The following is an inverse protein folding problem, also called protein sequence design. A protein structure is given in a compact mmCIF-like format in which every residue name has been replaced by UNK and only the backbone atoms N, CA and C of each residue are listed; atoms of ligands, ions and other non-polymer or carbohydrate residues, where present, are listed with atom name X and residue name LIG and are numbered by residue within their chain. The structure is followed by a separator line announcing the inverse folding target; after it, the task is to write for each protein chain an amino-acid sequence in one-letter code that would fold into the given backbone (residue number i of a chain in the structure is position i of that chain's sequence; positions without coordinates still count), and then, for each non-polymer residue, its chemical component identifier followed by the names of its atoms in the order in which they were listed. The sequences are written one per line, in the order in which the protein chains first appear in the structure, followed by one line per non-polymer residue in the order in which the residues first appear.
data_IF_802021578307
#
_entry.id   IF_802021578307
#
_cell.length_a   1.000
_cell.length_b   1.000
_cell.length_c   1.000
_cell.angle_alpha   90.00
_cell.angle_beta   90.00
_cell.angle_gamma   90.00
#
_symmetry.space_group_name_H-M   'P 1'
#
loop_
_entity.id
_entity.type
_entity.pdbx_description
1 polymer ?
#
# COMPACT_ATOMS: atom_id res chain seq x y z
N UNK A 1 40.36 33.35 37.43
CA UNK A 1 39.43 33.36 36.23
C UNK A 1 39.48 32.02 35.24
N UNK A 2 38.45 31.39 36.30
CA UNK A 2 37.29 30.35 35.62
C UNK A 2 36.05 30.19 35.24
N UNK A 3 35.74 30.32 34.07
CA UNK A 3 34.33 29.97 33.95
C UNK A 3 33.96 28.81 33.40
N UNK A 4 33.57 28.29 34.38
CA UNK A 4 32.98 26.84 33.05
C UNK A 4 31.79 26.75 32.14
N UNK A 5 31.87 26.12 31.88
CA UNK A 5 30.64 25.66 30.63
C UNK A 5 29.28 25.76 31.78
N UNK A 6 28.94 26.42 30.98
CA UNK A 6 27.64 26.41 31.52
C UNK A 6 26.49 24.97 30.79
N UNK A 7 26.16 24.36 31.22
CA UNK A 7 25.08 23.02 30.91
C UNK A 7 24.58 23.40 29.71
N UNK A 8 24.49 23.12 28.67
CA UNK A 8 23.53 22.62 27.75
C UNK A 8 22.28 22.35 28.66
N UNK A 9 20.73 22.86 28.54
CA UNK A 9 19.93 22.78 29.42
C UNK A 9 19.15 22.00 28.30
N UNK A 10 18.78 20.83 28.29
CA UNK A 10 18.00 19.36 27.95
C UNK A 10 16.23 20.42 27.37
N UNK A 11 15.88 21.12 28.10
CA UNK A 11 14.38 21.91 28.17
C UNK A 11 14.56 23.13 26.73
N UNK A 12 15.86 23.44 26.74
CA UNK A 12 16.40 24.66 25.69
C UNK A 12 16.25 23.57 24.59
N UNK A 13 17.09 22.66 24.12
CA UNK A 13 17.07 21.76 22.94
C UNK A 13 15.79 20.96 23.21
N UNK A 14 14.89 20.74 24.07
CA UNK A 14 13.66 20.41 23.07
C UNK A 14 12.69 21.73 23.10
N UNK A 15 13.11 22.75 23.35
CA UNK A 15 11.98 23.92 22.86
C UNK A 15 12.90 24.46 21.86
N UNK A 16 13.83 24.13 20.98
CA UNK A 16 14.66 24.50 19.71
C UNK A 16 14.18 23.38 18.80
N UNK A 17 13.99 21.71 18.90
CA UNK A 17 13.31 20.99 18.36
C UNK A 17 11.72 21.34 18.51
N UNK A 18 11.31 21.42 19.56
CA UNK A 18 10.05 21.69 18.58
C UNK A 18 9.35 22.62 18.44
N UNK A 19 10.42 24.17 18.25
CA UNK A 19 10.07 25.45 17.32
C UNK A 19 10.25 25.04 16.28
N UNK A 20 11.97 24.32 15.53
CA UNK A 20 12.05 23.99 14.46
C UNK A 20 10.86 23.07 13.92
N UNK A 21 10.22 22.23 14.49
CA UNK A 21 9.20 21.11 13.98
C UNK A 21 8.31 22.05 13.83
N UNK A 22 7.71 22.85 14.43
CA UNK A 22 6.72 23.95 14.19
C UNK A 22 7.12 24.65 12.95
N UNK A 23 7.98 25.28 12.64
CA UNK A 23 8.51 26.58 11.82
C UNK A 23 8.89 25.62 10.52
N UNK A 24 9.15 23.97 10.45
CA UNK A 24 9.36 23.50 9.36
C UNK A 24 8.67 22.59 8.85
N UNK A 25 7.11 22.51 9.88
CA UNK A 25 6.40 21.50 9.92
C UNK A 25 5.27 21.69 8.28
N UNK A 26 5.45 23.15 7.68
CA UNK A 26 4.33 23.57 6.55
C UNK A 26 5.18 22.93 5.30
N UNK A 27 6.71 23.21 5.24
CA UNK A 27 7.87 22.56 4.53
C UNK A 27 8.04 21.00 4.49
N UNK A 28 7.65 20.73 5.38
CA UNK A 28 8.52 18.86 5.86
C UNK A 28 7.55 18.03 4.86
N UNK A 29 6.46 17.88 4.48
CA UNK A 29 5.51 17.13 3.19
C UNK A 29 6.04 17.68 2.14
N UNK A 30 6.56 18.84 1.88
CA UNK A 30 7.41 19.06 0.64
C UNK A 30 8.92 18.49 0.59
N UNK A 31 9.38 18.91 1.34
CA UNK A 31 10.73 17.81 1.83
C UNK A 31 10.74 16.19 1.49
N UNK A 32 9.56 15.99 1.74
CA UNK A 32 9.21 14.62 1.15
C UNK A 32 8.65 13.80 0.52
N UNK A 33 7.98 14.86 -0.58
CA UNK A 33 7.90 14.57 -1.62
C UNK A 33 9.11 14.38 -2.73
N UNK A 34 9.79 15.65 -2.57
CA UNK A 34 10.90 15.88 -3.41
C UNK A 34 11.82 14.34 -3.01
N UNK A 35 12.07 14.20 -1.66
CA UNK A 35 12.82 12.81 -1.70
C UNK A 35 12.22 11.88 -2.32
N UNK A 36 10.70 11.81 -2.14
CA UNK A 36 10.70 10.37 -3.14
C UNK A 36 10.86 10.24 -4.76
N UNK A 37 10.46 11.73 -4.81
CA UNK A 37 10.76 11.77 -6.65
C UNK A 37 12.43 11.37 -6.63
N UNK A 38 13.17 11.92 -5.66
CA UNK A 38 14.99 11.45 -6.12
C UNK A 38 14.83 9.84 -5.70
N UNK A 39 14.74 9.27 -4.72
CA UNK A 39 14.60 8.02 -4.62
C UNK A 39 14.08 7.33 -5.95
N UNK A 40 13.06 7.66 -6.31
CA UNK A 40 12.18 7.15 -7.85
C UNK A 40 12.89 7.51 -8.39
N UNK A 41 13.78 8.35 -9.10
CA UNK A 41 14.33 8.10 -10.11
C UNK A 41 15.55 7.47 -10.03
N UNK A 42 16.30 7.04 -8.81
CA UNK A 42 17.29 6.00 -8.42
C UNK A 42 16.51 5.14 -8.63
N UNK A 43 15.75 4.73 -8.70
CA UNK A 43 15.19 2.97 -9.29
C UNK A 43 14.68 2.56 -7.41
N UNK A 44 14.64 3.25 -6.35
CA UNK A 44 14.64 2.98 -4.83
C UNK A 44 12.81 2.95 -4.58
N UNK A 45 12.36 2.40 -5.15
CA UNK A 45 10.33 1.98 -4.88
C UNK A 45 10.14 2.86 -3.04
N UNK A 46 11.34 1.36 -2.51
CA UNK A 46 10.57 1.46 -0.57
C UNK A 46 10.71 2.76 -0.09
N UNK A 47 12.12 3.29 -0.64
CA UNK A 47 12.43 4.55 0.22
C UNK A 47 11.28 5.34 -0.04
N UNK A 48 11.30 5.82 -1.71
CA UNK A 48 10.26 6.76 -1.91
C UNK A 48 8.82 6.38 -1.53
N UNK A 49 8.10 5.61 -1.38
CA UNK A 49 6.91 5.21 -0.61
C UNK A 49 7.30 5.76 1.42
N UNK A 50 8.09 4.99 1.74
CA UNK A 50 8.68 5.54 3.03
C UNK A 50 8.36 7.74 3.52
N UNK A 51 8.81 8.40 2.29
CA UNK A 51 9.00 9.35 2.18
C UNK A 51 7.25 9.87 1.56
N UNK A 52 7.04 9.25 0.58
CA UNK A 52 5.24 9.45 0.57
C UNK A 52 4.37 9.03 1.87
N UNK A 53 4.70 8.22 2.32
CA UNK A 53 3.64 8.36 3.47
C UNK A 53 3.36 9.07 4.72
N UNK A 54 4.91 9.47 4.80
CA UNK A 54 5.25 10.76 5.56
C UNK A 54 5.16 12.09 4.82
N UNK A 55 4.79 12.44 3.76
CA UNK A 55 4.55 13.61 3.11
C UNK A 55 2.78 13.66 3.49
N UNK A 56 2.22 12.29 3.78
CA UNK A 56 0.60 12.33 3.42
C UNK A 56 0.18 12.10 1.85
N UNK A 57 1.01 12.43 0.88
CA UNK A 57 0.70 12.30 -0.26
C UNK A 57 0.16 10.50 -0.75
N UNK A 58 -1.26 10.74 -0.06
CA UNK A 58 -2.09 9.55 -1.05
C UNK A 58 -2.00 9.62 -2.87
N UNK A 59 -2.13 10.38 -3.52
CA UNK A 59 -1.84 10.43 -4.97
C UNK A 59 -0.72 10.02 -5.13
N UNK A 60 0.80 10.50 -4.77
CA UNK A 60 1.96 9.77 -4.93
C UNK A 60 2.48 8.53 -4.82
N UNK A 61 1.79 8.04 -3.35
CA UNK A 61 1.91 7.38 -3.09
C UNK A 61 1.11 6.05 -3.85
N UNK A 62 0.13 6.95 -4.05
CA UNK A 62 -0.52 5.69 -5.22
C UNK A 62 -0.15 4.88 -6.58
N UNK A 63 0.28 6.16 -6.56
CA UNK A 63 0.71 5.97 -8.25
C UNK A 63 2.28 5.20 -8.11
N UNK A 64 3.36 5.39 -7.07
CA UNK A 64 4.64 4.55 -6.67
C UNK A 64 3.83 3.25 -6.54
N UNK A 65 2.99 2.80 -5.97
CA UNK A 65 2.29 1.07 -5.74
C UNK A 65 2.20 0.39 -7.01
N UNK A 66 1.02 1.45 -8.15
CA UNK A 66 0.54 0.97 -9.13
C UNK A 66 1.78 0.16 -9.98
N UNK A 67 2.75 0.89 -10.19
CA UNK A 67 4.13 0.58 -11.15
C UNK A 67 5.19 -0.64 -10.16
N UNK A 68 5.20 -0.48 -8.92
CA UNK A 68 6.38 -0.93 -7.94
C UNK A 68 5.60 -1.66 -7.01
N UNK A 69 4.42 -1.86 -6.43
CA UNK A 69 4.01 -2.61 -5.60
C UNK A 69 3.93 -4.51 -6.08
N UNK A 70 4.27 -5.16 -6.84
CA UNK A 70 4.60 -6.46 -7.27
C UNK A 70 6.41 -6.50 -6.99
N UNK A 71 6.74 -5.73 -7.25
CA UNK A 71 8.21 -5.89 -6.85
C UNK A 71 8.64 -5.81 -5.41
N UNK A 72 7.75 -5.02 -4.76
CA UNK A 72 7.71 -4.92 -3.51
C UNK A 72 7.26 -6.62 -2.57
N UNK A 73 6.12 -6.68 -3.58
CA UNK A 73 5.25 -8.33 -2.95
C UNK A 73 6.80 -9.30 -3.44
N UNK A 74 7.43 -9.30 -4.26
CA UNK A 74 7.96 -10.36 -4.91
C UNK A 74 9.21 -10.19 -4.13
N UNK A 75 10.12 -9.94 -3.46
CA UNK A 75 11.16 -8.96 -2.52
C UNK A 75 10.87 -9.53 -1.20
N UNK A 76 9.39 -9.96 -0.93
CA UNK A 76 8.56 -9.84 0.70
C UNK A 76 9.06 -8.81 1.22
N UNK A 77 8.53 -7.51 1.03
CA UNK A 77 9.00 -6.15 1.72
C UNK A 77 6.84 -6.00 1.90
N UNK A 78 6.48 -6.79 2.43
CA UNK A 78 4.88 -7.09 2.84
C UNK A 78 4.40 -6.06 3.90
N UNK A 79 5.26 -6.11 4.89
CA UNK A 79 4.69 -5.08 5.74
C UNK A 79 5.31 -3.63 5.48
N UNK A 80 5.78 -3.07 4.56
CA UNK A 80 5.32 -1.62 3.79
C UNK A 80 4.61 -1.84 2.65
N UNK A 81 4.46 -2.83 2.71
CA UNK A 81 3.50 -3.39 1.00
C UNK A 81 1.84 -2.69 2.33
N UNK A 82 1.29 -3.41 3.32
CA UNK A 82 0.31 -3.51 4.10
C UNK A 82 0.11 -2.19 4.81
N UNK A 83 1.31 -1.13 4.78
CA UNK A 83 1.13 -0.39 5.53
C UNK A 83 0.64 0.53 4.75
N UNK A 84 0.94 0.83 3.78
CA UNK A 84 1.40 1.66 2.06
C UNK A 84 -0.46 1.47 1.67
N UNK A 85 -0.81 0.49 1.69
CA UNK A 85 -2.44 0.52 0.91
C UNK A 85 -3.09 0.91 2.60
N UNK A 86 -3.09 0.62 3.38
CA UNK A 86 -4.03 1.35 4.89
C UNK A 86 -4.38 2.59 4.68
N UNK A 87 -2.80 3.08 3.89
CA UNK A 87 -2.85 4.48 4.02
C UNK A 87 -3.76 5.42 3.02
N UNK A 88 -3.82 4.72 1.91
CA UNK A 88 -4.62 5.04 0.86
C UNK A 88 -6.29 4.82 1.12
N UNK A 89 -6.77 6.17 0.98
CA UNK A 89 -8.21 6.24 1.10
C UNK A 89 -8.91 4.65 0.37
N UNK A 90 -10.25 4.27 0.65
CA UNK A 90 -10.70 2.98 -0.16
C UNK A 90 -11.51 3.19 -1.33
N UNK A 91 -11.83 4.95 -1.79
CA UNK A 91 -12.42 4.95 -2.77
C UNK A 91 -11.08 4.93 -3.95
N UNK A 92 -9.73 5.35 -3.80
CA UNK A 92 -8.86 5.42 -4.64
C UNK A 92 -8.35 3.66 -5.10
N UNK A 93 -8.84 2.87 -4.21
CA UNK A 93 -8.76 1.38 -4.18
C UNK A 93 -9.94 1.23 -4.98
N UNK A 94 -10.92 1.00 -4.93
CA UNK A 94 -12.13 1.56 -5.97
C UNK A 94 -11.89 2.00 -7.50
N UNK A 95 -11.00 3.36 -7.29
CA UNK A 95 -10.78 3.58 -8.69
C UNK A 95 -9.67 2.91 -9.30
N UNK A 96 -9.04 2.57 -8.40
CA UNK A 96 -7.68 1.26 -9.26
C UNK A 96 -7.76 -0.06 -8.38
N UNK A 97 -8.73 -0.71 -9.40
CA UNK A 97 -9.44 -2.35 -8.32
C UNK A 97 -7.74 -3.05 -8.95
N UNK A 98 -6.84 -2.63 -9.13
CA UNK A 98 -5.50 -3.56 -9.06
C UNK A 98 -4.81 -3.30 -7.79
N UNK A 99 -5.15 -2.53 -7.04
CA UNK A 99 -4.72 -2.16 -5.47
C UNK A 99 -5.62 -3.09 -4.89
N UNK A 100 -6.83 -3.35 -5.02
CA UNK A 100 -7.62 -3.90 -4.25
C UNK A 100 -7.19 -5.80 -4.51
N UNK A 101 -6.80 -5.74 -5.97
CA UNK A 101 -6.29 -6.94 -5.93
C UNK A 101 -5.25 -7.74 -5.49
N UNK A 102 -3.69 -6.63 -5.40
CA UNK A 102 -2.74 -6.98 -4.50
C UNK A 102 -3.02 -6.71 -3.07
N UNK A 103 -4.06 -6.08 -2.71
CA UNK A 103 -4.34 -6.17 -0.81
C UNK A 103 -4.96 -7.54 -1.03
N UNK A 104 -5.47 -8.18 -1.59
CA UNK A 104 -6.09 -9.62 -1.39
C UNK A 104 -4.58 -10.53 -1.28
N UNK A 105 -4.27 -10.77 -2.63
CA UNK A 105 -2.90 -11.25 -2.62
C UNK A 105 -1.57 -10.97 -1.27
N UNK A 106 -1.65 -9.95 -0.08
CA UNK A 106 -1.39 -9.48 0.52
C UNK A 106 -2.04 -10.86 1.63
N UNK A 107 -3.20 -10.55 1.61
CA UNK A 107 -3.78 -11.24 2.81
C UNK A 107 -3.65 -12.89 2.58
N UNK A 108 -3.81 -13.06 1.32
CA UNK A 108 -3.75 -14.46 1.12
C UNK A 108 -2.79 -15.01 1.73
N UNK A 109 -1.33 -14.39 0.97
CA UNK A 109 0.09 -14.68 1.83
C UNK A 109 0.57 -15.01 2.98
N UNK A 110 -0.65 -14.22 3.83
CA UNK A 110 -0.51 -14.07 5.06
C UNK A 110 -1.67 -15.32 5.67
N UNK A 111 -2.30 -16.20 4.91
CA UNK A 111 -3.16 -16.99 5.08
C UNK A 111 -4.37 -16.11 5.95
N UNK A 112 -4.45 -15.16 5.73
CA UNK A 112 -5.65 -14.39 5.48
C UNK A 112 -7.20 -14.80 4.88
N UNK A 113 -7.40 -15.93 4.42
CA UNK A 113 -8.12 -16.75 3.59
C UNK A 113 -9.74 -16.13 3.58
N UNK A 114 -10.35 -15.74 4.89
CA UNK A 114 -11.61 -15.24 4.68
C UNK A 114 -11.60 -13.96 4.78
N UNK A 115 -10.42 -13.20 4.81
CA UNK A 115 -10.71 -11.69 4.26
C UNK A 115 -10.35 -11.49 2.80
N UNK A 116 -10.21 -12.34 2.04
CA UNK A 116 -9.75 -11.86 0.82
C UNK A 116 -10.96 -12.41 0.27
N UNK A 117 -12.13 -13.14 0.85
CA UNK A 117 -13.39 -12.89 0.33
C UNK A 117 -14.47 -12.09 0.51
N UNK A 118 -13.82 -11.64 1.55
CA UNK A 118 -15.00 -10.72 2.24
C UNK A 118 -14.45 -8.89 1.37
N UNK A 119 -12.92 -8.75 0.83
CA UNK A 119 -12.68 -7.50 0.39
C UNK A 119 -12.75 -7.93 -0.84
N UNK A 120 -12.52 -8.46 -1.92
CA UNK A 120 -12.93 -8.92 -3.17
C UNK A 120 -14.88 -8.87 -2.89
N UNK A 121 -15.56 -9.31 -2.72
CA UNK A 121 -17.08 -9.05 -2.69
C UNK A 121 -17.40 -7.58 -1.88
N UNK A 122 -17.09 -7.07 -1.55
CA UNK A 122 -16.90 -5.56 -1.07
C UNK A 122 -16.14 -4.81 -2.27
N UNK A 123 -15.42 -5.03 -3.14
CA UNK A 123 -15.04 -4.30 -3.94
C UNK A 123 -15.88 -4.38 -5.60
N UNK A 124 -16.32 -5.80 -5.56
CA UNK A 124 -17.29 -6.26 -7.02
C UNK A 124 -18.71 -5.14 -6.74
N UNK A 125 -19.48 -4.82 -5.20
CA UNK A 125 -20.16 -4.23 -4.85
C UNK A 125 -20.15 -2.69 -4.95
N UNK A 126 -18.78 -2.51 -4.77
CA UNK A 126 -18.79 -0.56 -4.55
C UNK A 126 -17.70 -0.21 -5.89
N UNK A 127 -17.23 -0.57 -6.52
CA UNK A 127 -16.45 -0.32 -7.96
C UNK A 127 -17.80 0.44 -9.08
N UNK A 128 -17.42 1.63 -9.37
CA UNK A 128 -18.55 2.10 -10.28
C UNK A 128 -17.91 1.81 -11.28
N UNK A 129 -19.37 1.25 -12.33
CA UNK A 129 -18.97 1.22 -13.36
C UNK A 129 -18.83 -0.74 -13.99
N UNK A 130 -18.82 -0.94 -15.56
CA UNK A 130 -18.57 -2.00 -15.63
C UNK A 130 -17.39 -2.91 -15.21
N UNK A 131 -17.40 -3.51 -14.98
CA UNK A 131 -15.80 -4.46 -14.48
C UNK A 131 -15.54 -5.42 -15.99
N UNK A 132 -14.30 -4.90 -15.72
CA UNK A 132 -13.78 -5.61 -17.39
C UNK A 132 -13.76 -7.25 -16.78
N UNK A 133 -14.00 -7.82 -17.93
CA UNK A 133 -14.25 -9.53 -18.05
C UNK A 133 -12.76 -10.18 -17.20
N UNK A 134 -11.56 -8.87 -17.84
CA UNK A 134 -10.26 -9.73 -17.32
C UNK A 134 -9.85 -8.94 -15.38
N UNK A 135 -10.82 -8.61 -15.31
CA UNK A 135 -10.51 -8.10 -13.45
C UNK A 135 -11.56 -8.88 -13.21
N UNK A 136 -12.66 -9.34 -13.55
CA UNK A 136 -13.88 -10.35 -13.29
C UNK A 136 -12.66 -12.00 -12.70
N UNK A 137 -12.16 -12.41 -13.87
CA UNK A 137 -11.44 -13.81 -14.22
C UNK A 137 -10.47 -13.32 -12.92
N UNK A 138 -9.40 -12.65 -12.97
CA UNK A 138 -8.12 -12.45 -12.08
C UNK A 138 -9.24 -12.75 -10.14
N UNK A 139 -10.29 -11.82 -9.84
CA UNK A 139 -10.58 -12.12 -9.09
C UNK A 139 -11.45 -13.61 -8.43
N UNK A 140 -12.19 -13.96 -9.48
CA UNK A 140 -11.99 -15.77 -9.42
C UNK A 140 -11.28 -16.40 -9.46
N UNK A 141 -9.63 -15.86 -10.22
CA UNK A 141 -8.76 -17.20 -9.97
C UNK A 141 -7.94 -16.90 -8.94
N UNK A 142 -8.15 -15.72 -7.81
CA UNK A 142 -7.53 -15.19 -6.39
C UNK A 142 -8.42 -16.40 -6.00
N UNK A 143 -9.50 -16.39 -6.14
CA UNK A 143 -10.41 -16.76 -4.86
C UNK A 143 -10.72 -18.36 -5.17
N UNK A 144 -9.98 -18.92 -6.37
CA UNK A 144 -9.76 -20.75 -6.47
C UNK A 144 -8.64 -20.64 -6.07
N UNK A 145 -7.61 -20.05 -5.82
CA UNK A 145 -6.36 -19.91 -5.17
C UNK A 145 -6.85 -20.06 -3.88
N UNK A 146 -7.02 -19.36 -2.73
CA UNK A 146 -8.37 -19.47 -1.59
C UNK A 146 -8.81 -20.46 -1.03
N UNK A 147 -9.83 -21.08 -1.98
CA UNK A 147 -10.52 -22.33 -2.36
C UNK A 147 -9.52 -23.61 -2.52
N UNK A 148 -8.50 -23.77 -2.86
CA UNK A 148 -7.42 -24.62 -2.83
C UNK A 148 -6.92 -24.63 -1.25
N UNK A 149 -6.34 -23.38 -0.89
CA UNK A 149 -5.63 -23.60 0.33
C UNK A 149 -6.49 -23.67 1.28
N UNK A 150 -8.04 -23.56 1.43
CA UNK A 150 -8.86 -23.81 2.58
C UNK A 150 -9.20 -24.79 2.18
N UNK A 151 -8.91 -25.98 1.66
CA UNK A 151 -9.02 -27.25 1.54
C UNK A 151 -10.50 -27.62 0.38
N UNK A 152 -10.89 -27.02 -0.08
CA UNK A 152 -12.55 -26.52 -1.00
C UNK A 152 -12.00 -26.61 -2.31
N UNK A 153 -12.02 -27.77 -2.51
CA UNK A 153 -11.21 -28.37 -4.41
C UNK A 153 -12.50 -28.13 -5.31
N UNK A 154 -13.86 -28.37 -4.85
CA UNK A 154 -15.07 -28.18 -5.54
C UNK A 154 -15.22 -26.67 -5.83
N UNK A 155 -15.02 -26.02 -4.68
CA UNK A 155 -15.22 -24.88 -4.84
C UNK A 155 -14.24 -23.83 -6.01
N UNK A 156 -12.71 -24.27 -5.42
CA UNK A 156 -11.90 -24.28 -6.77
C UNK A 156 -12.20 -24.30 -8.13
N UNK A 157 -12.70 -25.16 -8.52
CA UNK A 157 -12.71 -25.99 -10.17
C UNK A 157 -13.33 -25.12 -10.85
N UNK A 158 -15.02 -24.31 -9.96
CA UNK A 158 -15.43 -23.90 -10.23
C UNK A 158 -14.99 -22.62 -10.51
N UNK A 159 -14.71 -21.68 -9.42
CA UNK A 159 -13.81 -20.72 -9.74
C UNK A 159 -12.65 -20.28 -10.87
N UNK A 160 -12.09 -21.26 -10.93
CA UNK A 160 -10.99 -20.98 -12.09
C UNK A 160 -11.53 -21.27 -13.37
N UNK A 161 -13.01 -22.13 -13.31
CA UNK A 161 -13.40 -22.09 -14.58
C UNK A 161 -14.02 -21.19 -15.06
N UNK A 162 -14.92 -20.15 -13.93
CA UNK A 162 -15.41 -19.02 -14.36
C UNK A 162 -13.92 -18.02 -15.07
N UNK A 163 -12.95 -18.02 -14.41
CA UNK A 163 -11.55 -17.10 -14.82
C UNK A 163 -11.65 -17.92 -15.86
N UNK A 164 -11.19 -18.64 -16.36
CA UNK A 164 -10.61 -19.40 -18.05
C UNK A 164 -12.03 -18.41 -19.05
N UNK A 165 -12.98 -18.41 -18.48
CA UNK A 165 -14.06 -18.62 -19.55
C UNK A 165 -14.27 -16.66 -19.57
N UNK A 166 -13.64 -16.20 -19.20
CA UNK A 166 -13.45 -14.65 -18.81
C UNK A 166 -12.23 -13.94 -19.25
N UNK A 167 -10.97 -14.56 -19.69
CA UNK A 167 -9.70 -14.23 -20.22
C UNK A 167 -10.14 -14.22 -22.25
N UNK A 168 -9.68 -13.79 -22.62
CA UNK A 168 -9.58 -12.89 -23.72
C UNK A 168 -8.88 -14.41 -25.04
#
# INVERSE_FOLDING_TARGET
RSCVYETDHPLFGSFLRQRCQWELAAELPEIHRAAAESWMEQGFPSEAIHHALAAGDAQMLRDILLNHAWGLFNHSELALLEESLKALPWESLLENPRLVLLQAWLMQSQHRYSEVNTLLARAEQEIKGVMDGTLHAEFNALRAQVAINDGNPAGAERLAGLALGQLP
#
